data_IF_050125050740
#
_entry.id   IF_050125050740
#
_cell.length_a   1.000
_cell.length_b   1.000
_cell.length_c   1.000
_cell.angle_alpha   90.00
_cell.angle_beta   90.00
_cell.angle_gamma   90.00
#
_symmetry.space_group_name_H-M   'P 1'
#
loop_
_entity.id
_entity.type
_entity.pdbx_description
1 polymer ?
#
# COMPACT_ATOMS: atom_id res chain seq x y z
N UNK A 1 -16.57 44.98 15.40
CA UNK A 1 -17.76 45.12 14.72
C UNK A 1 -17.35 44.08 14.01
N UNK A 2 -17.45 42.53 13.92
CA UNK A 2 -16.80 41.61 13.28
C UNK A 2 -17.79 41.44 12.03
N UNK A 3 -17.44 41.35 10.93
CA UNK A 3 -18.44 40.57 9.49
C UNK A 3 -17.77 39.81 9.06
N UNK A 4 -17.85 38.38 10.35
CA UNK A 4 -17.82 37.02 9.42
C UNK A 4 -18.11 37.21 7.82
N UNK A 5 -17.10 37.20 6.98
CA UNK A 5 -17.92 36.60 5.66
C UNK A 5 -17.43 35.42 5.54
N UNK A 6 -18.94 34.48 5.42
CA UNK A 6 -19.43 33.21 5.07
C UNK A 6 -18.80 33.32 3.96
N UNK A 7 -17.87 31.82 3.90
CA UNK A 7 -17.66 31.53 2.23
C UNK A 7 -18.82 30.94 1.63
N UNK A 8 -19.13 31.96 0.54
CA UNK A 8 -20.17 31.96 -0.50
C UNK A 8 -19.23 30.91 -1.70
N UNK A 9 -20.04 29.77 -1.86
CA UNK A 9 -19.54 28.83 -2.69
C UNK A 9 -20.48 29.62 -4.26
N UNK A 10 -20.08 29.88 -5.12
CA UNK A 10 -20.41 30.32 -6.41
C UNK A 10 -18.84 29.79 -7.34
N UNK A 11 -19.51 28.90 -8.41
CA UNK A 11 -18.81 28.91 -9.51
C UNK A 11 -17.52 27.42 -9.55
N UNK A 12 -18.29 26.53 -9.62
CA UNK A 12 -17.85 25.11 -9.47
C UNK A 12 -17.39 24.68 -11.02
N UNK A 13 -16.43 24.91 -11.59
CA UNK A 13 -16.53 23.76 -12.58
C UNK A 13 -15.72 22.58 -12.54
N UNK A 14 -16.28 21.38 -12.73
CA UNK A 14 -15.33 20.07 -12.93
C UNK A 14 -14.55 19.79 -13.78
N UNK A 15 -13.59 19.09 -13.00
CA UNK A 15 -12.25 18.70 -14.09
C UNK A 15 -12.73 17.07 -14.91
N UNK A 16 -13.16 17.29 -16.25
CA UNK A 16 -13.66 16.62 -16.94
C UNK A 16 -12.29 15.85 -17.60
N UNK A 17 -11.76 14.70 -17.20
CA UNK A 17 -11.07 13.96 -17.81
C UNK A 17 -11.10 12.06 -17.68
N UNK A 18 -10.93 11.48 -18.43
CA UNK A 18 -11.24 10.40 -18.51
C UNK A 18 -10.40 9.12 -18.52
N UNK A 19 -9.73 9.23 -17.55
CA UNK A 19 -8.59 7.88 -17.04
C UNK A 19 -9.39 7.48 -15.81
N UNK A 20 -9.38 6.02 -16.01
CA UNK A 20 -10.73 5.57 -15.46
C UNK A 20 -10.26 5.06 -13.97
N UNK A 21 -8.80 5.03 -13.01
CA UNK A 21 -8.41 4.95 -12.00
C UNK A 21 -8.09 6.27 -11.15
N UNK A 22 -9.20 6.58 -10.78
CA UNK A 22 -9.43 8.15 -9.72
C UNK A 22 -9.53 7.82 -8.07
N UNK A 23 -8.67 7.40 -7.49
CA UNK A 23 -8.48 7.09 -5.83
C UNK A 23 -8.58 8.27 -5.43
N UNK A 24 -8.30 9.25 -6.07
CA UNK A 24 -8.34 10.66 -5.28
C UNK A 24 -9.49 11.57 -5.97
N UNK A 25 -10.28 12.61 -5.30
CA UNK A 25 -11.24 13.58 -6.04
C UNK A 25 -10.95 14.67 -5.38
N UNK A 26 -10.63 15.65 -6.67
CA UNK A 26 -9.95 17.03 -7.09
C UNK A 26 -11.39 17.77 -6.12
N UNK A 27 -10.99 18.15 -4.93
CA UNK A 27 -12.69 19.08 -4.09
C UNK A 27 -12.72 20.55 -4.67
N UNK A 28 -11.70 21.09 -4.64
CA UNK A 28 -11.65 23.05 -4.77
C UNK A 28 -10.67 23.45 -4.98
N UNK A 29 -11.06 24.73 -5.91
CA UNK A 29 -9.86 25.46 -5.88
C UNK A 29 -9.73 26.98 -5.05
N UNK A 30 -8.90 27.48 -4.88
CA UNK A 30 -8.93 29.19 -4.14
C UNK A 30 -7.35 29.51 -4.35
N UNK A 31 -8.16 31.16 -4.72
CA UNK A 31 -6.55 32.33 -5.07
C UNK A 31 -5.70 32.68 -4.00
N UNK A 32 -4.68 32.39 -3.55
CA UNK A 32 -3.87 32.70 -2.66
C UNK A 32 -2.87 33.84 -2.83
N UNK A 33 -2.52 34.98 -2.16
CA UNK A 33 -2.33 36.22 -2.45
C UNK A 33 -0.52 36.01 -1.03
N UNK A 34 0.21 36.20 -0.85
CA UNK A 34 1.67 37.02 -0.46
C UNK A 34 2.99 35.94 -0.13
N UNK A 35 3.76 36.76 -0.24
CA UNK A 35 5.44 36.88 0.49
C UNK A 35 5.98 35.37 0.42
N UNK A 36 7.14 35.39 -0.16
CA UNK A 36 8.21 34.37 -0.70
C UNK A 36 9.23 34.11 0.79
N UNK A 37 8.93 32.72 1.32
CA UNK A 37 9.93 32.06 2.00
C UNK A 37 10.31 30.46 1.13
N UNK A 38 11.72 30.66 1.41
CA UNK A 38 12.96 30.00 0.49
C UNK A 38 12.26 28.70 1.01
N UNK A 39 12.54 28.34 2.19
CA UNK A 39 12.06 26.98 2.41
C UNK A 39 11.09 26.84 3.90
N UNK A 40 10.83 25.99 4.32
CA UNK A 40 10.13 25.97 5.52
C UNK A 40 9.82 24.13 5.75
N UNK A 41 9.84 23.87 6.94
CA UNK A 41 9.95 22.76 7.11
C UNK A 41 8.79 22.99 9.16
N UNK A 42 7.75 22.50 9.16
CA UNK A 42 7.48 22.13 10.46
C UNK A 42 7.96 20.76 11.14
N UNK A 43 7.95 20.82 12.29
CA UNK A 43 8.27 19.89 13.59
C UNK A 43 7.32 19.50 14.49
N UNK A 44 7.01 18.21 14.64
CA UNK A 44 6.29 17.55 15.85
C UNK A 44 6.10 18.31 17.11
N UNK A 45 6.83 19.56 17.17
CA UNK A 45 7.56 20.49 18.61
C UNK A 45 6.29 21.47 18.15
N UNK A 46 5.56 21.81 17.13
CA UNK A 46 4.99 23.25 16.81
C UNK A 46 5.89 24.09 17.15
N UNK A 47 6.92 23.54 16.24
CA UNK A 47 7.80 24.73 15.66
C UNK A 47 7.67 24.44 14.47
N UNK A 48 7.63 26.19 13.31
CA UNK A 48 8.87 26.08 12.02
C UNK A 48 9.65 26.64 11.99
N UNK A 49 10.68 25.89 10.82
CA UNK A 49 12.20 26.42 10.73
C UNK A 49 11.87 27.10 9.10
N UNK A 50 12.67 27.97 8.70
CA UNK A 50 12.83 28.62 7.68
C UNK A 50 13.77 29.47 7.17
N UNK A 51 14.22 29.29 6.22
CA UNK A 51 15.47 29.90 5.54
C UNK A 51 15.11 31.18 4.96
N UNK A 52 15.90 32.14 5.37
CA UNK A 52 15.76 33.85 4.77
C UNK A 52 17.44 34.02 3.92
N UNK A 53 16.89 34.94 2.82
CA UNK A 53 18.13 35.22 2.14
C UNK A 53 17.54 36.62 1.69
N UNK A 54 18.51 37.12 2.16
CA UNK A 54 17.94 39.18 1.55
C UNK A 54 18.99 39.21 0.44
N UNK A 55 18.14 38.72 -0.57
CA UNK A 55 18.56 38.82 -2.23
C UNK A 55 19.53 40.00 -2.76
N UNK A 56 20.54 40.17 -3.24
CA UNK A 56 21.43 41.25 -3.36
C UNK A 56 21.94 41.88 -2.36
N UNK A 57 21.79 41.27 -1.14
CA UNK A 57 22.61 42.31 0.17
C UNK A 57 24.30 41.59 0.24
N UNK A 58 24.62 40.48 0.27
CA UNK A 58 25.46 39.78 0.35
C UNK A 58 25.21 39.32 1.91
N UNK A 59 24.38 39.73 3.08
CA UNK A 59 23.96 39.21 3.72
C UNK A 59 24.46 37.86 3.99
N UNK A 60 24.69 37.42 5.29
CA UNK A 60 24.61 35.86 5.67
C UNK A 60 23.13 34.87 5.39
N UNK A 61 23.31 34.18 4.88
CA UNK A 61 22.35 33.20 5.03
C UNK A 61 21.40 33.31 6.85
N UNK A 62 20.37 33.52 7.11
CA UNK A 62 19.66 33.09 8.56
C UNK A 62 18.51 31.99 8.49
N UNK A 63 18.90 31.13 9.33
CA UNK A 63 17.53 30.47 9.92
C UNK A 63 16.69 31.10 11.08
N UNK A 64 15.56 30.92 11.09
CA UNK A 64 14.30 31.42 11.62
C UNK A 64 13.58 30.18 12.36
N UNK A 65 13.40 30.51 13.73
CA UNK A 65 12.60 29.11 14.29
C UNK A 65 11.13 29.82 15.00
N UNK A 66 10.02 29.46 14.48
CA UNK A 66 9.24 30.51 14.73
C UNK A 66 8.06 29.16 15.76
N UNK A 67 7.15 29.59 16.67
CA UNK A 67 5.99 29.28 17.17
C UNK A 67 4.98 28.73 16.29
N UNK A 68 4.61 28.13 16.03
CA UNK A 68 3.32 27.61 15.54
C UNK A 68 2.07 27.78 16.83
N UNK A 69 1.14 28.02 16.54
CA UNK A 69 -0.01 28.09 17.59
C UNK A 69 -1.20 27.04 16.68
N UNK A 70 -1.72 27.06 17.92
CA UNK A 70 -2.53 25.81 17.74
C UNK A 70 -3.75 26.14 16.93
N UNK A 71 -4.52 27.16 16.72
CA UNK A 71 -5.65 27.81 16.20
C UNK A 71 -4.90 29.09 15.51
N UNK A 72 -6.00 29.26 14.70
CA UNK A 72 -5.78 30.85 14.05
C UNK A 72 -6.44 31.92 14.70
N UNK A 73 -7.34 31.66 15.77
CA UNK A 73 -7.89 32.70 16.76
C UNK A 73 -6.97 32.68 17.67
N UNK A 74 -5.94 32.05 18.28
CA UNK A 74 -4.73 31.79 18.89
C UNK A 74 -3.78 33.62 18.80
N UNK A 75 -3.40 33.92 17.08
CA UNK A 75 -2.94 35.05 16.78
C UNK A 75 -1.74 34.58 15.80
N UNK A 76 -0.57 35.50 15.75
CA UNK A 76 0.15 34.96 14.12
C UNK A 76 1.36 34.36 14.97
N UNK A 77 2.27 33.44 14.18
CA UNK A 77 3.72 33.15 14.50
C UNK A 77 4.66 34.01 15.07
N UNK A 78 5.02 33.01 16.23
CA UNK A 78 5.95 33.88 17.13
C UNK A 78 7.19 33.84 16.78
N UNK A 79 8.05 34.38 16.12
CA UNK A 79 9.84 33.91 16.21
C UNK A 79 10.29 33.85 17.34
N UNK A 80 10.64 32.90 17.46
CA UNK A 80 11.63 32.23 18.76
C UNK A 80 13.25 32.59 18.54
N UNK A 81 13.58 32.62 17.21
CA UNK A 81 15.07 33.09 17.13
C UNK A 81 15.66 32.77 15.56
N UNK A 82 16.53 33.66 15.35
CA UNK A 82 17.24 33.81 14.41
C UNK A 82 18.57 33.48 13.97
N UNK A 83 19.14 32.65 13.72
CA UNK A 83 20.60 31.91 14.04
C UNK A 83 21.18 32.14 12.28
N UNK A 84 22.55 33.09 12.17
CA UNK A 84 23.31 33.56 11.52
C UNK A 84 24.22 32.44 11.01
N UNK A 85 23.96 32.00 9.70
CA UNK A 85 24.79 30.88 8.98
C UNK A 85 26.28 31.06 9.14
N UNK A 86 27.43 30.57 9.30
CA UNK A 86 28.74 31.08 8.19
C UNK A 86 28.99 29.47 8.11
N UNK A 87 28.66 29.42 6.74
CA UNK A 87 29.54 28.65 5.58
C UNK A 87 30.94 28.44 5.33
N UNK A 88 31.27 29.65 4.78
CA UNK A 88 32.42 30.12 4.59
C UNK A 88 33.64 30.81 5.53
N UNK A 89 34.83 30.45 5.72
CA UNK A 89 35.76 31.12 6.43
C UNK A 89 36.07 32.90 5.82
N UNK A 90 36.14 32.68 4.82
CA UNK A 90 36.31 33.90 3.87
C UNK A 90 34.88 34.88 4.07
N UNK A 91 34.27 34.42 4.32
CA UNK A 91 32.65 35.58 4.55
C UNK A 91 31.81 35.42 3.17
N UNK A 92 32.27 35.03 2.37
CA UNK A 92 31.97 34.75 1.25
C UNK A 92 30.23 33.75 1.16
N UNK A 93 29.21 34.58 0.65
CA UNK A 93 27.97 33.75 0.91
C UNK A 93 27.24 33.48 -0.44
N UNK A 94 26.47 32.33 -0.46
CA UNK A 94 25.98 31.28 -1.41
C UNK A 94 24.58 31.10 -1.31
N UNK A 95 24.24 30.75 -1.72
CA UNK A 95 22.07 30.76 -1.90
C UNK A 95 22.11 29.26 -0.87
N UNK A 96 21.37 29.11 -0.35
CA UNK A 96 20.77 27.88 0.53
C UNK A 96 20.00 27.40 -0.84
N UNK A 97 20.30 25.88 -1.26
CA UNK A 97 19.77 24.93 -2.34
C UNK A 97 18.35 24.16 -2.15
N UNK A 98 19.10 23.65 -0.45
CA UNK A 98 18.14 22.98 -0.08
C UNK A 98 18.42 22.75 1.89
N UNK A 99 17.25 22.20 1.88
CA UNK A 99 17.08 22.46 3.72
C UNK A 99 16.14 21.55 4.28
N UNK A 100 17.09 20.82 5.50
CA UNK A 100 15.92 20.29 6.43
C UNK A 100 16.17 20.04 7.62
N UNK A 101 15.37 19.36 8.26
CA UNK A 101 15.26 19.50 9.70
C UNK A 101 14.95 18.05 10.64
N UNK A 102 15.50 17.40 11.79
CA UNK A 102 15.19 16.31 11.88
C UNK A 102 13.85 16.93 12.96
N UNK A 103 13.17 15.59 12.72
CA UNK A 103 12.13 15.74 13.84
C UNK A 103 12.12 16.55 14.96
N UNK A 104 13.08 15.91 15.85
CA UNK A 104 13.14 16.57 17.16
C UNK A 104 14.07 17.54 17.07
N UNK A 105 13.95 18.35 16.41
CA UNK A 105 15.03 19.41 16.37
C UNK A 105 16.57 19.98 16.64
N UNK A 106 17.14 18.04 16.74
CA UNK A 106 18.30 18.19 17.47
C UNK A 106 19.46 18.48 16.36
N UNK A 107 19.25 17.91 14.86
CA UNK A 107 19.61 18.86 13.74
C UNK A 107 19.37 19.35 12.54
N UNK A 108 19.74 20.53 11.92
CA UNK A 108 19.38 20.86 10.90
C UNK A 108 20.67 20.92 9.74
N UNK A 109 20.56 20.82 8.36
CA UNK A 109 21.09 20.43 7.66
C UNK A 109 20.83 21.59 6.68
N UNK A 110 21.55 22.42 5.86
CA UNK A 110 21.57 23.10 4.67
C UNK A 110 22.84 22.89 3.84
N UNK A 111 22.41 22.81 2.75
CA UNK A 111 23.11 22.43 1.28
C UNK A 111 23.33 23.78 0.37
N UNK A 112 24.28 24.50 -0.05
CA UNK A 112 24.44 25.77 -0.79
C UNK A 112 24.73 25.86 -2.30
N UNK A 113 24.62 26.36 -2.95
CA UNK A 113 24.79 26.65 -4.18
C UNK A 113 26.76 26.67 -4.37
N UNK A 114 27.32 26.33 -3.53
CA UNK A 114 28.71 26.03 -3.75
C UNK A 114 28.85 25.04 -3.60
N UNK A 115 27.85 23.71 -3.42
CA UNK A 115 28.28 22.85 -3.06
C UNK A 115 28.44 22.15 -1.24
N UNK A 116 28.91 23.39 -0.44
CA UNK A 116 28.78 22.88 0.75
C UNK A 116 27.65 22.49 1.14
N UNK A 117 27.70 21.35 2.27
CA UNK A 117 26.88 20.90 3.76
C UNK A 117 27.09 21.42 5.17
N UNK A 118 26.48 22.13 5.71
CA UNK A 118 26.51 22.46 6.57
C UNK A 118 24.97 22.27 7.75
N UNK A 119 25.53 21.82 8.60
CA UNK A 119 24.84 20.93 9.88
C UNK A 119 25.25 21.58 11.01
N UNK A 120 24.19 21.92 11.76
CA UNK A 120 23.99 22.56 12.92
C UNK A 120 23.05 21.26 13.52
N UNK A 121 24.45 21.51 15.03
CA UNK A 121 23.83 20.48 16.17
C UNK A 121 23.77 21.66 17.39
N UNK A 122 22.87 20.50 18.34
CA UNK A 122 22.39 20.78 19.90
C UNK A 122 21.25 21.21 19.81
N UNK A 123 21.09 21.67 21.35
CA UNK A 123 19.59 22.83 21.64
C UNK A 123 19.33 23.41 20.92
N UNK A 124 19.22 23.52 19.96
CA UNK A 124 18.91 24.74 18.76
C UNK A 124 18.03 25.90 19.42
N UNK A 125 16.95 26.05 20.03
CA UNK A 125 16.01 26.89 20.97
C UNK A 125 16.80 27.23 22.41
N UNK A 126 17.71 26.28 22.86
CA UNK A 126 18.55 27.36 24.38
C UNK A 126 19.75 27.57 23.86
N UNK A 127 20.73 26.68 22.97
CA UNK A 127 21.49 26.94 22.87
C UNK A 127 21.97 28.82 21.92
N UNK A 128 22.62 29.37 22.78
CA UNK A 128 22.88 31.37 21.99
C UNK A 128 23.64 31.02 20.71
N UNK A 129 24.63 30.00 20.73
CA UNK A 129 25.60 29.73 19.13
C UNK A 129 25.57 28.16 18.74
N UNK A 130 24.46 27.87 18.51
CA UNK A 130 24.52 26.25 17.68
C UNK A 130 25.92 26.00 17.04
N UNK A 131 26.66 24.84 17.47
CA UNK A 131 27.52 23.85 16.69
C UNK A 131 27.25 23.85 15.12
N UNK A 132 28.45 24.84 14.26
CA UNK A 132 27.82 24.58 12.80
C UNK A 132 28.65 23.70 12.40
N UNK A 133 28.62 23.08 11.41
CA UNK A 133 29.91 21.62 10.98
C UNK A 133 29.80 21.73 9.54
N UNK A 134 30.88 22.59 8.48
CA UNK A 134 30.31 21.81 7.15
C UNK A 134 30.49 20.50 7.09
N UNK A 135 30.12 19.35 7.03
CA UNK A 135 30.25 17.89 6.84
C UNK A 135 30.20 17.46 5.18
N UNK A 136 30.02 18.35 4.56
CA UNK A 136 30.39 17.82 2.97
C UNK A 136 30.52 18.89 2.18
N UNK A 137 31.68 18.64 0.93
CA UNK A 137 31.83 19.47 0.18
C UNK A 137 32.16 19.40 -1.29
N UNK A 138 31.52 19.76 -2.50
CA UNK A 138 31.61 19.50 -3.83
C UNK A 138 31.82 20.27 -4.80
N UNK A 139 32.12 20.36 -6.19
CA UNK A 139 32.56 21.58 -6.67
C UNK A 139 31.13 21.56 -7.11
N UNK A 140 30.22 21.04 -7.05
CA UNK A 140 28.84 21.17 -7.68
C UNK A 140 27.70 21.51 -6.89
N UNK A 141 26.69 22.30 -7.32
CA UNK A 141 25.78 22.36 -6.25
C UNK A 141 25.09 21.71 -5.64
N UNK A 142 24.67 21.65 -4.25
CA UNK A 142 23.63 21.12 -3.36
C UNK A 142 22.48 20.89 -4.26
N UNK A 143 21.47 19.70 -4.39
CA UNK A 143 20.30 19.62 -4.93
C UNK A 143 19.00 19.26 -4.23
N UNK A 144 19.55 18.62 -3.07
CA UNK A 144 18.70 18.16 -2.22
C UNK A 144 19.77 18.13 -0.69
N UNK A 145 18.84 17.94 0.44
CA UNK A 145 19.92 17.19 1.51
C UNK A 145 18.36 16.56 2.69
N UNK A 146 18.40 15.58 2.88
CA UNK A 146 17.28 14.70 3.83
C UNK A 146 18.36 14.02 4.97
N UNK A 147 17.52 14.30 6.69
CA UNK A 147 18.03 13.87 7.72
C UNK A 147 16.78 12.68 8.06
N UNK A 148 17.41 12.22 8.53
CA UNK A 148 16.55 10.38 9.11
C UNK A 148 17.15 9.97 9.94
N UNK A 149 16.64 10.11 11.27
CA UNK A 149 16.64 9.06 12.19
C UNK A 149 16.42 7.57 12.69
N UNK A 150 17.36 6.52 12.66
CA UNK A 150 17.33 5.32 12.76
C UNK A 150 17.92 4.27 13.37
N UNK A 151 17.29 4.05 14.93
CA UNK A 151 17.89 3.13 15.77
C UNK A 151 18.98 3.80 16.66
N UNK A 152 18.98 4.74 16.81
CA UNK A 152 19.91 5.87 17.48
C UNK A 152 21.10 6.51 16.12
N UNK A 153 21.23 6.23 15.12
CA UNK A 153 21.31 6.75 14.54
C UNK A 153 21.36 7.65 13.16
N UNK A 154 21.84 8.88 13.29
CA UNK A 154 21.51 9.85 12.26
C UNK A 154 22.10 9.74 10.63
N UNK A 155 21.24 10.05 9.96
CA UNK A 155 22.08 10.28 8.58
C UNK A 155 21.28 11.38 7.74
N UNK A 156 22.52 11.38 6.73
CA UNK A 156 21.77 12.96 6.31
C UNK A 156 22.59 12.78 4.84
N UNK A 157 21.07 12.04 3.78
CA UNK A 157 21.48 12.32 2.38
C UNK A 157 21.88 13.53 1.95
N UNK A 158 22.47 13.47 0.74
CA UNK A 158 23.32 14.73 0.12
C UNK A 158 23.24 14.33 -1.74
N UNK A 159 22.74 14.77 -1.80
CA UNK A 159 22.66 14.91 -3.40
C UNK A 159 22.96 15.79 -4.22
N UNK A 160 23.59 16.03 -5.34
CA UNK A 160 24.12 17.06 -5.96
C UNK A 160 23.29 16.54 -7.85
N UNK A 161 23.56 17.38 -8.79
CA UNK A 161 23.16 16.88 -10.36
C UNK A 161 23.87 15.15 -10.67
N UNK A 162 25.21 15.14 -10.37
CA UNK A 162 26.21 14.21 -10.30
C UNK A 162 26.13 13.31 -8.99
N UNK A 163 25.74 13.05 -8.10
CA UNK A 163 26.25 12.48 -6.80
C UNK A 163 24.68 12.15 -6.16
N UNK A 164 25.21 11.11 -5.39
CA UNK A 164 24.45 10.76 -4.22
C UNK A 164 25.24 10.30 -2.91
N UNK A 165 25.23 11.45 -1.75
CA UNK A 165 26.22 10.80 -1.07
C UNK A 165 25.26 10.46 0.72
N UNK A 166 25.74 9.23 1.19
CA UNK A 166 25.35 9.36 2.62
C UNK A 166 26.36 10.04 3.78
N UNK A 167 25.66 10.36 4.62
CA UNK A 167 26.85 10.96 5.69
C UNK A 167 26.12 10.20 6.86
N UNK A 168 26.59 10.04 7.86
CA UNK A 168 26.78 9.53 9.12
C UNK A 168 26.86 10.54 10.13
N UNK A 169 26.29 11.40 10.31
CA UNK A 169 26.13 12.34 11.70
C UNK A 169 25.83 12.60 12.71
N UNK A 170 25.78 11.11 13.14
CA UNK A 170 25.94 10.92 14.85
C UNK A 170 26.47 11.76 15.81
N UNK A 171 27.56 10.86 14.91
CA UNK A 171 28.90 11.63 15.90
C UNK A 171 29.66 12.71 15.76
N UNK A 172 30.85 13.21 16.21
CA UNK A 172 31.48 14.24 15.76
C UNK A 172 32.75 14.20 14.23
N UNK A 173 32.58 12.51 14.16
CA UNK A 173 33.38 11.98 12.97
C UNK A 173 32.27 11.84 11.93
N UNK A 174 32.31 12.49 11.18
CA UNK A 174 31.66 12.21 10.09
C UNK A 174 32.10 10.93 9.14
N UNK A 175 31.13 10.25 8.61
CA UNK A 175 31.76 9.08 7.87
C UNK A 175 31.00 9.35 6.56
N UNK A 176 31.24 9.03 5.63
CA UNK A 176 30.90 10.04 4.35
C UNK A 176 30.96 8.50 3.39
N UNK A 177 30.07 8.14 2.47
CA UNK A 177 30.02 7.29 1.92
C UNK A 177 28.83 7.72 0.41
N UNK A 178 29.64 7.88 -0.49
CA UNK A 178 29.26 7.99 -2.28
C UNK A 178 28.20 6.43 -2.61
N UNK A 179 27.11 7.08 -2.41
CA UNK A 179 26.09 5.98 -2.99
C UNK A 179 25.96 5.36 -4.54
N UNK A 180 25.93 6.74 -4.98
CA UNK A 180 25.79 6.96 -6.45
C UNK A 180 26.58 8.18 -7.09
N UNK A 181 27.44 7.37 -8.45
CA UNK A 181 27.82 8.63 -9.22
C UNK A 181 26.85 9.32 -10.18
N UNK A 182 25.34 9.07 -9.97
CA UNK A 182 24.46 9.86 -10.35
C UNK A 182 23.78 10.70 -9.05
N UNK A 183 22.78 11.79 -9.69
CA UNK A 183 22.00 12.60 -8.60
C UNK A 183 20.96 13.31 -8.83
N UNK A 184 20.37 14.26 -8.86
CA UNK A 184 18.97 14.56 -9.27
C UNK A 184 18.62 15.54 -9.60
N UNK A 185 18.16 16.25 -10.28
CA UNK A 185 17.85 17.83 -9.98
C UNK A 185 16.74 17.97 -8.71
N UNK A 186 16.93 19.78 -8.75
CA UNK A 186 16.35 20.23 -6.99
C UNK A 186 14.58 19.89 -7.80
N UNK A 187 14.20 19.59 -6.02
CA UNK A 187 12.66 19.18 -5.90
C UNK A 187 12.76 17.64 -6.32
N UNK A 188 13.74 16.92 -7.09
CA UNK A 188 13.22 15.89 -7.87
C UNK A 188 13.37 14.77 -6.57
N UNK A 189 14.51 15.05 -5.18
CA UNK A 189 14.69 13.99 -4.66
C UNK A 189 13.98 14.34 -2.75
N UNK A 190 13.22 12.78 -2.90
CA UNK A 190 12.42 13.12 -1.52
C UNK A 190 12.61 12.04 -0.62
N UNK A 191 12.80 11.90 0.51
CA UNK A 191 12.77 10.68 2.06
C UNK A 191 11.83 10.25 1.99
N UNK A 192 11.42 9.09 1.86
CA UNK A 192 10.47 8.14 2.40
C UNK A 192 10.44 8.25 4.43
N UNK A 193 9.61 9.62 4.66
CA UNK A 193 9.68 9.21 6.46
C UNK A 193 9.65 7.90 6.82
N UNK A 194 8.70 7.01 6.73
CA UNK A 194 9.08 5.61 7.45
C UNK A 194 9.51 4.62 7.35
N UNK A 195 10.39 4.48 5.93
CA UNK A 195 11.43 3.42 5.46
C UNK A 195 12.51 4.02 5.79
N UNK A 196 12.90 5.50 5.86
CA UNK A 196 14.53 6.21 5.57
C UNK A 196 15.22 6.34 4.64
N UNK A 197 14.52 5.90 3.21
CA UNK A 197 14.94 5.16 2.00
C UNK A 197 14.94 7.23 1.16
N UNK A 198 15.99 7.42 0.23
CA UNK A 198 16.09 8.61 -0.49
C UNK A 198 15.15 8.05 -1.48
N UNK A 199 14.35 8.39 -2.34
CA UNK A 199 13.81 8.25 -3.56
C UNK A 199 14.16 9.81 -4.62
N UNK A 200 14.78 9.11 -5.72
CA UNK A 200 14.98 10.09 -6.56
C UNK A 200 14.98 9.98 -7.79
N UNK A 201 14.22 11.11 -8.69
CA UNK A 201 13.53 10.85 -9.69
C UNK A 201 15.01 11.54 -10.77
N UNK A 202 14.91 11.04 -11.74
CA UNK A 202 15.49 11.38 -12.92
C UNK A 202 14.66 10.90 -14.17
N UNK A 203 15.07 11.62 -15.27
CA UNK A 203 14.22 11.40 -16.72
C UNK A 203 13.67 9.93 -17.03
N UNK A 204 14.80 8.74 -16.69
CA UNK A 204 14.57 7.36 -16.98
C UNK A 204 13.62 6.85 -16.12
N UNK A 205 14.10 6.95 -14.82
CA UNK A 205 13.12 5.92 -13.27
C UNK A 205 13.39 6.94 -12.11
N UNK A 206 12.88 6.49 -11.26
CA UNK A 206 12.82 6.51 -9.43
C UNK A 206 13.46 5.20 -9.37
N UNK A 207 14.44 6.13 -8.49
CA UNK A 207 15.39 5.57 -7.81
C UNK A 207 15.26 5.46 -6.39
N UNK A 208 15.17 4.27 -5.70
CA UNK A 208 15.69 4.50 -4.05
C UNK A 208 16.69 3.95 -3.58
N UNK A 209 17.33 4.67 -2.17
CA UNK A 209 18.60 4.76 -1.67
C UNK A 209 18.35 4.58 -0.73
N UNK A 210 19.32 3.58 0.28
CA UNK A 210 19.05 3.30 1.70
C UNK A 210 20.78 3.66 1.63
N UNK A 211 20.85 3.75 3.34
CA UNK A 211 22.35 4.00 3.57
C UNK A 211 23.66 2.99 3.27
N UNK A 212 23.12 1.34 3.14
CA UNK A 212 24.02 0.74 2.80
C UNK A 212 24.04 0.44 0.96
N UNK A 213 23.39 1.35 0.55
CA UNK A 213 23.17 1.32 -1.28
C UNK A 213 22.32 1.72 -1.65
N UNK A 214 22.14 1.04 -3.13
CA UNK A 214 20.87 1.35 -3.92
C UNK A 214 19.66 0.16 -3.53
N UNK A 215 18.64 0.89 -3.43
CA UNK A 215 17.69 0.15 -3.82
C UNK A 215 16.41 -0.30 -5.28
N UNK A 216 15.04 -0.26 -4.59
CA UNK A 216 14.46 -0.55 -5.88
C UNK A 216 14.53 0.65 -6.90
N UNK A 217 14.33 0.23 -8.12
CA UNK A 217 14.45 1.15 -9.23
C UNK A 217 12.80 0.68 -9.71
N UNK A 218 12.39 1.96 -10.37
CA UNK A 218 10.72 1.76 -11.14
C UNK A 218 10.71 2.85 -11.95
N UNK A 219 10.65 2.39 -13.18
CA UNK A 219 10.66 2.72 -14.70
C UNK A 219 9.48 3.90 -14.28
N UNK A 220 9.76 5.36 -15.09
CA UNK A 220 9.01 5.87 -14.95
C UNK A 220 9.89 7.04 -15.92
N UNK A 221 9.14 6.91 -17.10
CA UNK A 221 9.88 7.91 -18.39
C UNK A 221 9.03 9.55 -18.28
N UNK A 222 9.92 10.68 -18.64
CA UNK A 222 10.12 11.67 -18.77
C UNK A 222 10.87 12.72 -17.30
N UNK A 223 10.97 13.97 -17.91
CA UNK A 223 11.51 15.01 -16.72
C UNK A 223 10.50 15.09 -15.87
N UNK A 224 11.11 15.01 -14.96
CA UNK A 224 10.85 14.97 -13.51
C UNK A 224 11.07 16.81 -12.92
N UNK A 225 9.90 17.31 -12.47
CA UNK A 225 10.05 18.84 -11.83
C UNK A 225 9.91 18.64 -10.65
N UNK A 226 9.36 17.99 -9.77
CA UNK A 226 9.16 17.57 -8.46
C UNK A 226 9.05 16.65 -7.88
N UNK A 227 9.00 16.04 -6.68
CA UNK A 227 8.61 14.84 -5.66
C UNK A 227 7.95 15.07 -4.42
N UNK A 228 7.43 14.65 -4.29
CA UNK A 228 6.78 14.44 -3.15
C UNK A 228 5.70 13.35 -2.55
N UNK A 229 6.42 12.99 -1.15
CA UNK A 229 5.11 11.80 -0.22
C UNK A 229 4.11 12.52 -0.21
N UNK A 230 3.17 11.43 0.08
CA UNK A 230 1.81 11.78 0.58
C UNK A 230 1.36 10.92 1.03
N UNK A 231 0.85 10.21 2.40
CA UNK A 231 0.67 9.16 2.80
C UNK A 231 1.48 7.82 2.13
N UNK A 232 1.11 6.81 1.99
CA UNK A 232 1.56 5.87 1.12
C UNK A 232 2.27 6.13 -0.54
N UNK A 233 1.83 7.38 -1.01
CA UNK A 233 1.82 7.78 -2.61
C UNK A 233 2.80 8.43 -2.57
N UNK A 234 4.10 8.21 -3.74
CA UNK A 234 4.78 9.05 -4.33
C UNK A 234 4.07 9.69 -5.13
N UNK A 235 4.30 11.30 -4.74
CA UNK A 235 3.45 12.32 -5.85
C UNK A 235 4.76 12.43 -6.76
N UNK A 236 4.42 12.47 -8.07
CA UNK A 236 5.54 12.82 -8.86
C UNK A 236 4.67 13.79 -9.82
N UNK A 237 5.71 15.11 -10.24
CA UNK A 237 5.21 16.13 -11.20
C UNK A 237 6.15 16.25 -12.13
N UNK A 238 5.49 16.04 -13.51
CA UNK A 238 6.51 16.32 -14.99
C UNK A 238 5.80 17.24 -15.25
N UNK A 239 6.35 18.17 -15.52
CA UNK A 239 6.08 19.78 -16.71
C UNK A 239 5.86 19.19 -18.17
N UNK A 240 5.22 19.51 -18.78
CA UNK A 240 4.31 19.52 -20.09
C UNK A 240 4.14 21.23 -20.59
N UNK A 241 4.69 21.51 -21.08
CA UNK A 241 4.70 22.97 -21.70
C UNK A 241 4.47 23.83 -20.74
N UNK A 242 2.85 23.87 -20.63
CA UNK A 242 2.49 25.46 -19.56
C UNK A 242 1.83 24.01 -18.70
N UNK A 243 1.53 22.73 -18.32
CA UNK A 243 0.52 22.42 -17.89
C UNK A 243 1.56 21.26 -17.09
N UNK A 244 1.27 20.84 -16.11
CA UNK A 244 1.69 19.85 -14.85
C UNK A 244 1.02 18.63 -14.72
N UNK A 245 1.73 17.67 -15.29
CA UNK A 245 1.13 16.27 -15.06
C UNK A 245 1.85 16.34 -13.67
N UNK A 246 0.38 15.32 -12.70
CA UNK A 246 0.30 15.03 -11.37
C UNK A 246 -0.03 13.20 -11.52
N UNK A 247 0.98 12.90 -10.73
CA UNK A 247 0.65 11.23 -10.71
C UNK A 247 1.00 10.84 -9.41
N UNK A 248 0.18 10.13 -8.54
CA UNK A 248 0.63 9.17 -7.34
C UNK A 248 0.49 7.99 -7.55
N UNK A 249 1.88 7.65 -7.30
CA UNK A 249 2.12 6.38 -7.47
C UNK A 249 2.48 5.59 -6.65
N UNK A 250 2.13 4.31 -5.81
CA UNK A 250 2.11 3.93 -4.74
C UNK A 250 3.16 2.41 -4.95
N UNK A 251 4.53 3.02 -4.61
CA UNK A 251 5.93 2.06 -4.90
C UNK A 251 5.91 0.71 -4.48
N UNK A 252 5.06 0.44 -3.57
CA UNK A 252 5.09 -0.72 -2.59
C UNK A 252 4.04 -1.68 -3.72
N UNK A 253 3.06 -1.46 -4.17
CA UNK A 253 1.84 -1.95 -5.07
C UNK A 253 2.14 -1.60 -6.61
N UNK A 254 3.01 -1.29 -6.84
CA UNK A 254 3.53 -0.66 -8.24
C UNK A 254 2.30 -0.41 -9.05
N UNK A 255 1.41 0.18 -8.73
CA UNK A 255 0.29 1.31 -9.67
C UNK A 255 0.18 2.66 -9.27
N UNK A 256 -0.58 3.54 -10.19
CA UNK A 256 -0.95 4.68 -10.39
C UNK A 256 -2.38 4.57 -9.91
N UNK A 257 -2.76 5.62 -8.47
CA UNK A 257 -3.78 5.94 -7.87
C UNK A 257 -4.34 7.30 -8.43
N UNK A 258 -3.96 7.98 -9.30
CA UNK A 258 -4.18 9.25 -9.39
C UNK A 258 -3.51 9.57 -10.77
N UNK A 259 -3.83 9.94 -11.60
CA UNK A 259 -3.03 10.83 -12.63
C UNK A 259 -3.85 12.11 -13.36
N UNK A 260 -3.61 13.11 -13.22
CA UNK A 260 -4.24 14.17 -13.78
C UNK A 260 -3.60 15.42 -14.11
N UNK A 261 -4.24 15.93 -15.56
CA UNK A 261 -3.31 17.49 -16.07
C UNK A 261 -3.90 18.83 -15.41
N UNK A 262 -2.81 19.51 -14.63
CA UNK A 262 -3.15 20.63 -13.83
C UNK A 262 -2.51 21.75 -15.10
N UNK A 263 -3.27 22.58 -15.71
CA UNK A 263 -2.85 24.10 -16.25
C UNK A 263 -2.47 24.54 -15.48
N UNK A 264 -1.05 26.00 -16.20
CA UNK A 264 -0.73 27.06 -15.40
C UNK A 264 0.95 26.32 -14.54
N UNK A 265 0.75 25.01 -14.81
CA UNK A 265 1.94 24.62 -13.92
C UNK A 265 1.67 24.41 -12.37
N UNK A 266 2.73 23.75 -11.94
CA UNK A 266 2.36 23.72 -10.29
C UNK A 266 3.55 24.14 -10.02
N UNK A 267 3.53 25.43 -9.09
CA UNK A 267 4.71 26.01 -8.19
C UNK A 267 5.08 25.14 -6.79
N UNK A 268 4.09 24.95 -5.97
CA UNK A 268 4.41 24.30 -4.21
C UNK A 268 3.24 22.99 -4.61
N UNK A 269 3.85 21.70 -3.70
CA UNK A 269 3.10 20.72 -3.09
C UNK A 269 3.01 20.73 -1.92
N UNK A 270 1.75 20.49 -1.33
CA UNK A 270 1.96 20.32 0.73
C UNK A 270 0.89 19.20 0.50
N UNK A 271 1.75 18.52 1.59
CA UNK A 271 0.98 17.34 2.39
C UNK A 271 1.02 17.89 3.89
N UNK A 272 -0.40 17.95 4.12
CA UNK A 272 -1.10 18.49 5.69
C UNK A 272 -2.17 18.05 6.16
N UNK A 273 -2.59 17.56 7.12
CA UNK A 273 -3.45 17.46 7.96
C UNK A 273 -4.64 16.05 7.07
N UNK A 274 -3.75 14.98 6.16
CA UNK A 274 -4.01 14.17 5.44
C UNK A 274 -4.77 14.11 4.19
N UNK A 275 -4.33 15.74 4.16
CA UNK A 275 -4.90 16.27 2.31
C UNK A 275 -3.52 16.15 1.64
N UNK A 276 -4.05 16.63 -0.02
CA UNK A 276 -2.48 16.94 -0.64
C UNK A 276 -3.16 18.40 -1.41
N UNK A 277 -2.26 19.06 -1.19
CA UNK A 277 -2.40 20.51 -1.89
C UNK A 277 -1.85 20.60 -2.85
N UNK A 278 -1.60 21.29 -4.13
CA UNK A 278 -1.43 21.51 -5.37
C UNK A 278 -1.67 23.06 -5.76
N UNK A 279 -0.24 24.01 -5.08
CA UNK A 279 -0.30 25.40 -5.75
C UNK A 279 -0.09 25.52 -6.79
N UNK A 280 -1.10 26.23 -8.06
CA UNK A 280 -0.34 26.62 -9.13
C UNK A 280 0.52 27.78 -9.34
N UNK A 281 0.91 27.85 -10.82
CA UNK A 281 1.42 29.38 -11.15
C UNK A 281 0.55 30.29 -11.13
N UNK A 282 -0.88 30.07 -11.59
CA UNK A 282 -1.83 30.80 -11.36
C UNK A 282 -2.42 31.21 -10.47
N UNK A 283 -1.88 30.70 -8.99
CA UNK A 283 -2.20 31.35 -7.96
C UNK A 283 -3.40 30.32 -7.10
N UNK A 284 -4.41 29.79 -8.36
CA UNK A 284 -5.10 28.23 -7.69
C UNK A 284 -4.45 27.47 -6.90
N UNK A 285 -5.14 27.07 -5.59
CA UNK A 285 -4.76 26.03 -4.75
C UNK A 285 -5.93 25.13 -5.40
N UNK A 286 -5.36 23.38 -5.32
CA UNK A 286 -6.38 22.45 -5.91
C UNK A 286 -6.22 21.40 -4.57
N UNK A 287 -7.63 21.07 -3.97
CA UNK A 287 -7.35 20.34 -3.11
C UNK A 287 -7.50 18.63 -3.53
N UNK A 288 -7.18 17.69 -3.17
CA UNK A 288 -6.80 16.24 -3.35
C UNK A 288 -7.27 15.57 -2.35
N UNK A 289 -8.33 14.88 -2.32
CA UNK A 289 -8.39 13.79 -0.93
C UNK A 289 -8.92 12.89 -1.83
N UNK A 290 -8.06 11.64 -0.54
CA UNK A 290 -8.50 10.37 -0.86
C UNK A 290 -10.03 9.97 -1.02
N UNK A 291 -10.29 8.66 -1.65
CA UNK A 291 -11.47 8.23 -1.59
C UNK A 291 -11.67 7.24 -0.24
N UNK A 292 -12.57 6.94 -0.07
CA UNK A 292 -12.76 5.99 1.34
C UNK A 292 -12.75 4.45 0.52
N UNK A 293 -12.82 3.82 1.39
CA UNK A 293 -11.86 2.44 1.08
C UNK A 293 -12.70 1.30 0.31
N UNK A 294 -14.31 1.77 1.04
CA UNK A 294 -14.83 1.17 0.50
C UNK A 294 -15.78 1.61 -1.22
N UNK A 295 -15.55 2.92 -1.50
CA UNK A 295 -15.46 3.29 -2.57
C UNK A 295 -14.35 2.91 -3.60
N UNK A 296 -12.91 2.77 -3.71
CA UNK A 296 -11.76 2.42 -3.98
C UNK A 296 -12.26 1.04 -4.42
N UNK A 297 -12.64 0.21 -3.74
CA UNK A 297 -12.70 -1.44 -3.24
C UNK A 297 -13.81 -1.88 -4.32
N UNK A 298 -14.80 -0.83 -4.96
CA UNK A 298 -15.94 -1.02 -6.13
C UNK A 298 -15.31 -0.85 -7.00
N UNK A 299 -14.61 0.01 -7.25
CA UNK A 299 -13.54 0.53 -8.34
C UNK A 299 -12.76 -0.32 -9.10
N UNK A 300 -12.25 -0.95 -8.13
CA UNK A 300 -11.34 -2.26 -8.50
C UNK A 300 -11.85 -3.15 -8.50
N UNK A 301 -13.26 -3.17 -8.40
CA UNK A 301 -13.93 -4.97 -8.90
C UNK A 301 -14.55 -4.41 -10.04
N UNK A 302 -15.08 -3.17 -10.13
CA UNK A 302 -15.58 -2.64 -11.62
C UNK A 302 -14.64 -2.79 -12.61
N UNK A 303 -12.91 -3.07 -12.79
CA UNK A 303 -12.31 -3.00 -13.11
C UNK A 303 -11.19 -4.60 -13.29
N UNK A 304 -11.67 -5.49 -12.44
CA UNK A 304 -11.32 -6.49 -12.16
C UNK A 304 -9.85 -6.94 -11.75
N UNK A 305 -9.47 -5.40 -11.10
CA UNK A 305 -8.15 -5.70 -10.61
C UNK A 305 -8.23 -6.35 -9.19
N UNK A 306 -8.25 -7.35 -9.29
CA UNK A 306 -8.82 -8.23 -8.06
C UNK A 306 -6.60 -8.08 -6.84
N UNK A 307 -6.47 -8.53 -7.31
CA UNK A 307 -4.32 -8.60 -7.03
C UNK A 307 -4.56 -7.43 -6.14
N UNK A 308 -4.81 -5.98 -6.51
CA UNK A 308 -4.43 -4.45 -5.89
C UNK A 308 -5.78 -4.60 -4.82
N UNK A 309 -6.63 -5.06 -5.02
CA UNK A 309 -7.92 -5.25 -4.45
C UNK A 309 -7.77 -5.81 -2.73
N UNK A 310 -6.78 -7.34 -2.59
CA UNK A 310 -6.49 -7.49 -1.82
C UNK A 310 -5.37 -6.96 -1.26
N UNK A 311 -4.31 -6.63 -1.89
CA UNK A 311 -3.30 -5.53 -1.23
C UNK A 311 -3.92 -4.20 -0.47
N UNK A 312 -4.85 -3.73 -1.11
CA UNK A 312 -5.39 -2.45 -0.55
C UNK A 312 -5.72 -3.22 0.83
N UNK A 313 -6.71 -4.39 0.97
CA UNK A 313 -7.43 -4.69 2.29
C UNK A 313 -6.72 -5.01 2.86
N UNK A 314 -5.68 -6.08 2.82
CA UNK A 314 -4.90 -6.09 4.00
C UNK A 314 -4.09 -4.65 4.91
N UNK A 315 -3.93 -3.60 4.16
CA UNK A 315 -3.33 -2.40 4.47
C UNK A 315 -4.45 -1.32 5.17
N UNK A 316 -6.04 -1.79 4.94
CA UNK A 316 -6.71 -0.78 5.40
C UNK A 316 -6.95 -1.61 6.58
N UNK A 317 -7.79 -0.70 7.69
CA UNK A 317 -7.53 -0.99 8.99
C UNK A 317 -9.67 -1.04 8.59
N UNK A 318 -9.94 -2.48 9.45
CA UNK A 318 -11.26 -2.83 9.45
C UNK A 318 -11.17 -4.38 8.51
N UNK A 319 -10.66 -4.48 7.61
CA UNK A 319 -10.72 -5.67 6.49
C UNK A 319 -9.97 -6.73 7.18
N UNK A 320 -10.89 -7.80 7.84
CA UNK A 320 -10.09 -8.75 8.85
C UNK A 320 -10.07 -10.15 7.58
N UNK A 321 -10.03 -11.05 7.90
CA UNK A 321 -9.63 -12.53 6.85
C UNK A 321 -10.55 -13.13 6.11
N UNK A 322 -11.75 -13.04 7.35
CA UNK A 322 -13.00 -12.82 6.19
C UNK A 322 -13.34 -11.84 4.84
N UNK A 323 -13.47 -10.56 5.56
CA UNK A 323 -13.30 -9.84 4.56
C UNK A 323 -12.43 -9.92 3.26
N UNK A 324 -11.12 -10.30 3.37
CA UNK A 324 -10.38 -10.67 2.52
C UNK A 324 -10.51 -12.29 1.66
N UNK A 325 -11.41 -12.96 1.83
CA UNK A 325 -11.75 -14.18 1.57
C UNK A 325 -12.65 -14.44 0.59
N UNK A 326 -13.68 -13.30 0.79
CA UNK A 326 -14.67 -12.79 0.30
C UNK A 326 -14.03 -11.99 -1.13
N UNK A 327 -12.99 -11.43 -1.24
CA UNK A 327 -12.02 -11.03 -2.44
C UNK A 327 -11.84 -11.73 -3.05
N UNK A 328 -10.67 -13.00 -2.35
CA UNK A 328 -10.62 -14.28 -3.43
C UNK A 328 -11.71 -14.73 -3.75
N UNK A 329 -12.97 -14.76 -3.05
CA UNK A 329 -14.09 -15.60 -4.09
C UNK A 329 -14.52 -14.71 -5.41
N UNK A 330 -14.45 -13.58 -4.93
CA UNK A 330 -15.21 -12.42 -6.12
C UNK A 330 -13.84 -12.75 -7.51
N UNK A 331 -12.72 -12.99 -7.03
CA UNK A 331 -11.87 -12.59 -7.77
C UNK A 331 -11.51 -14.33 -8.65
N UNK A 332 -11.93 -15.70 -7.89
CA UNK A 332 -12.09 -16.90 -8.64
C UNK A 332 -13.34 -16.55 -9.49
N UNK A 333 -14.44 -16.11 -9.09
CA UNK A 333 -15.33 -16.24 -9.78
C UNK A 333 -15.33 -15.89 -11.16
N UNK A 334 -14.51 -14.79 -10.74
CA UNK A 334 -14.48 -13.75 -12.54
C UNK A 334 -13.18 -14.66 -13.23
N UNK A 335 -12.35 -15.40 -12.51
CA UNK A 335 -11.33 -16.08 -13.17
C UNK A 335 -12.30 -17.80 -13.58
N UNK A 336 -13.08 -18.32 -13.24
CA UNK A 336 -13.84 -18.88 -13.85
C UNK A 336 -14.89 -18.40 -14.58
N UNK A 337 -15.37 -17.60 -14.58
CA UNK A 337 -16.38 -16.73 -15.95
C UNK A 337 -15.57 -16.48 -17.13
N UNK A 338 -14.35 -16.38 -16.51
CA UNK A 338 -13.47 -16.42 -18.19
C UNK A 338 -12.60 -17.72 -18.15
N UNK A 339 -12.91 -18.54 -18.11
CA UNK A 339 -12.50 -19.72 -18.33
C UNK A 339 -11.09 -20.71 -17.79
N UNK A 340 -10.55 -19.88 -16.93
CA UNK A 340 -9.48 -19.97 -16.38
C UNK A 340 -9.52 -20.56 -14.97
N UNK A 341 -10.10 -21.84 -15.13
CA UNK A 341 -10.37 -22.63 -13.72
C UNK A 341 -8.92 -22.71 -12.84
N UNK A 342 -7.63 -23.00 -13.62
CA UNK A 342 -7.28 -23.86 -12.57
C UNK A 342 -6.48 -22.01 -11.74
N UNK A 343 -6.77 -21.06 -12.32
CA UNK A 343 -6.21 -19.70 -11.77
C UNK A 343 -7.32 -19.51 -10.71
N UNK A 344 -8.62 -19.58 -10.72
CA UNK A 344 -9.99 -19.68 -10.01
C UNK A 344 -9.77 -20.62 -9.18
N UNK A 345 -9.08 -21.54 -8.93
CA UNK A 345 -8.90 -22.92 -7.59
C UNK A 345 -8.21 -22.24 -6.88
N UNK A 346 -7.07 -22.33 -7.39
CA UNK A 346 -6.06 -21.18 -6.41
C UNK A 346 -6.50 -20.39 -6.04
N UNK A 347 -7.63 -19.22 -5.94
CA UNK A 347 -7.82 -18.47 -5.24
C UNK A 347 -8.82 -18.85 -4.38
N UNK A 348 -9.84 -19.80 -4.73
CA UNK A 348 -10.90 -20.69 -4.05
C UNK A 348 -10.23 -20.94 -2.59
N UNK A 349 -8.89 -21.69 -2.83
CA UNK A 349 -7.99 -22.14 -1.71
C UNK A 349 -7.48 -21.26 -0.72
N UNK A 350 -7.53 -20.52 -0.88
CA UNK A 350 -6.78 -19.31 -0.33
C UNK A 350 -8.46 -18.58 0.63
N UNK A 351 -9.26 -18.67 0.51
CA UNK A 351 -10.86 -18.89 1.19
C UNK A 351 -11.28 -19.65 2.14
N UNK A 352 -10.85 -21.02 2.36
CA UNK A 352 -11.10 -22.19 3.14
C UNK A 352 -10.61 -21.86 4.79
N UNK A 353 -12.01 -22.63 5.16
CA UNK A 353 -11.86 -21.89 6.34
C UNK A 353 -12.60 -20.26 7.08
N UNK A 354 -12.89 -19.97 5.25
CA UNK A 354 -13.92 -18.78 5.81
C UNK A 354 -15.31 -18.71 5.00
N UNK A 355 -15.51 -19.37 3.83
CA UNK A 355 -16.56 -19.95 2.89
C UNK A 355 -17.01 -21.32 3.54
N UNK A 356 -18.06 -21.50 2.88
CA UNK A 356 -18.55 -22.85 3.18
C UNK A 356 -17.79 -23.79 2.35
N UNK A 357 -17.57 -25.05 2.81
CA UNK A 357 -16.94 -25.68 1.51
C UNK A 357 -17.70 -26.20 0.21
N UNK A 358 -19.14 -26.29 0.69
CA UNK A 358 -20.12 -26.63 -0.42
C UNK A 358 -19.88 -25.91 -1.64
N UNK A 359 -19.38 -24.28 -1.31
CA UNK A 359 -19.07 -23.38 -2.71
C UNK A 359 -17.95 -23.60 -3.33
N UNK A 360 -16.79 -23.94 -2.91
CA UNK A 360 -15.17 -24.30 -3.70
C UNK A 360 -15.83 -25.74 -3.82
N UNK A 361 -16.17 -26.64 -3.62
CA UNK A 361 -16.09 -28.21 -3.62
C UNK A 361 -17.48 -28.33 -5.14
N UNK A 362 -18.24 -27.58 -5.19
CA UNK A 362 -19.27 -27.50 -5.87
C UNK A 362 -18.80 -26.77 -7.50
N UNK A 363 -18.08 -25.37 -7.12
CA UNK A 363 -17.69 -25.07 -8.43
C UNK A 363 -16.83 -25.40 -9.29
N UNK A 364 -15.53 -26.34 -8.49
CA UNK A 364 -14.58 -27.10 -10.05
C UNK A 364 -14.00 -28.51 -9.53
N UNK A 365 -13.57 -28.81 -7.86
CA UNK A 365 -12.80 -29.97 -7.77
C UNK A 365 -13.39 -31.55 -8.23
N UNK A 366 -14.59 -31.37 -8.59
CA UNK A 366 -14.81 -32.48 -9.40
C UNK A 366 -15.13 -32.88 -10.93
N UNK A 367 -15.46 -31.72 -11.10
CA UNK A 367 -15.03 -31.89 -12.84
C UNK A 367 -13.65 -31.69 -13.39
N UNK A 368 -12.49 -31.80 -12.73
CA UNK A 368 -10.70 -32.23 -12.64
C UNK A 368 -10.40 -32.96 -12.28
N UNK A 369 -11.35 -34.04 -11.66
CA UNK A 369 -10.07 -34.92 -10.70
C UNK A 369 -9.39 -35.12 -9.90
N UNK A 370 -9.03 -33.60 -8.97
CA UNK A 370 -7.75 -32.79 -7.70
C UNK A 370 -8.79 -33.04 -6.93
N UNK A 371 -10.17 -33.93 -6.72
CA UNK A 371 -10.62 -34.04 -5.14
C UNK A 371 -10.08 -35.05 -4.97
N UNK A 372 -9.24 -35.04 -3.15
CA UNK A 372 -8.65 -35.60 -2.57
C UNK A 372 -9.97 -36.19 -1.11
N UNK A 373 -9.58 -37.59 -1.04
CA UNK A 373 -10.07 -38.18 -0.13
C UNK A 373 -10.89 -37.35 0.92
N UNK A 374 -9.86 -36.27 1.40
CA UNK A 374 -10.73 -35.71 2.72
C UNK A 374 -12.19 -34.71 1.75
N UNK A 375 -12.12 -34.35 0.76
CA UNK A 375 -12.49 -32.98 0.16
C UNK A 375 -14.15 -33.72 -0.37
N UNK A 376 -14.50 -34.89 -0.59
CA UNK A 376 -14.87 -35.75 -1.10
C UNK A 376 -16.14 -36.27 0.44
N UNK A 377 -15.40 -36.17 1.42
CA UNK A 377 -15.69 -36.82 2.59
C UNK A 377 -16.33 -35.61 3.22
N UNK A 378 -15.81 -34.17 3.00
CA UNK A 378 -16.39 -32.93 3.06
C UNK A 378 -17.76 -32.73 2.64
N UNK A 379 -17.65 -33.10 1.62
CA UNK A 379 -19.21 -32.76 0.54
C UNK A 379 -19.61 -33.40 1.16
N UNK A 380 -19.74 -35.13 1.07
CA UNK A 380 -20.74 -35.93 1.40
C UNK A 380 -21.55 -35.81 3.08
N UNK A 381 -20.39 -34.98 4.07
CA UNK A 381 -21.10 -34.80 5.20
C UNK A 381 -21.49 -33.15 5.22
N UNK A 382 -21.36 -32.70 4.03
CA UNK A 382 -22.08 -31.23 3.82
C UNK A 382 -23.52 -31.37 3.39
N UNK A 383 -23.84 -32.55 2.47
CA UNK A 383 -24.85 -32.91 2.18
C UNK A 383 -25.88 -33.71 2.96
N UNK A 384 -25.76 -34.48 3.91
CA UNK A 384 -26.21 -34.84 4.83
C UNK A 384 -26.52 -33.79 5.65
N UNK A 385 -26.06 -32.96 5.80
CA UNK A 385 -26.01 -31.94 6.65
C UNK A 385 -27.30 -30.48 6.72
N UNK A 386 -27.19 -30.92 5.10
CA UNK A 386 -28.22 -29.73 4.01
C UNK A 386 -29.27 -30.37 4.15
N UNK A 387 -29.42 -31.89 4.10
CA UNK A 387 -30.62 -32.51 3.72
C UNK A 387 -31.08 -32.41 2.20
N UNK A 388 -30.28 -32.62 1.33
CA UNK A 388 -29.97 -32.39 -0.21
C UNK A 388 -29.92 -33.79 -0.68
N UNK A 389 -30.88 -34.50 -0.37
CA UNK A 389 -31.11 -35.94 -0.86
C UNK A 389 -30.94 -36.03 -2.23
N UNK A 390 -31.29 -35.72 -3.63
CA UNK A 390 -31.35 -35.43 -4.79
C UNK A 390 -29.84 -35.37 -5.33
N UNK A 391 -29.14 -34.48 -4.70
CA UNK A 391 -27.84 -33.85 -5.40
C UNK A 391 -26.63 -34.88 -4.55
N UNK A 392 -27.46 -35.44 -3.11
CA UNK A 392 -26.64 -36.41 -2.64
C UNK A 392 -26.67 -37.71 -3.71
N UNK A 393 -27.78 -38.08 -3.86
CA UNK A 393 -27.95 -39.60 -4.63
C UNK A 393 -27.39 -39.12 -6.42
N UNK A 394 -27.48 -38.03 -6.63
CA UNK A 394 -26.72 -38.00 -8.44
C UNK A 394 -25.14 -37.59 -8.10
N UNK A 395 -25.05 -37.18 -6.99
CA UNK A 395 -23.41 -37.41 -6.52
C UNK A 395 -22.39 -38.76 -6.65
N UNK A 396 -23.42 -39.71 -5.87
CA UNK A 396 -22.99 -40.92 -5.27
C UNK A 396 -23.36 -41.96 -6.56
N UNK A 397 -23.91 -41.88 -7.49
CA UNK A 397 -24.42 -42.50 -8.34
C UNK A 397 -23.24 -42.54 -9.72
N UNK A 398 -23.18 -40.94 -10.24
CA UNK A 398 -22.77 -40.36 -11.14
C UNK A 398 -20.75 -40.93 -11.18
N UNK A 399 -20.63 -40.20 -9.63
CA UNK A 399 -18.71 -40.82 -9.99
C UNK A 399 -18.28 -42.00 -9.32
N UNK A 400 -19.23 -42.79 -8.53
CA UNK A 400 -18.29 -44.15 -8.23
C UNK A 400 -17.68 -45.18 -9.00
N UNK A 401 -17.12 -44.56 -10.84
CA UNK A 401 -15.93 -45.65 -11.25
C UNK A 401 -14.86 -44.56 -11.04
N UNK A 402 -14.70 -43.07 -10.29
CA UNK A 402 -13.55 -42.88 -10.92
C UNK A 402 -12.54 -42.08 -9.18
N UNK A 403 -13.67 -41.86 -8.44
CA UNK A 403 -13.00 -41.09 -7.37
C UNK A 403 -12.17 -41.88 -6.30
N UNK A 404 -11.23 -41.51 -5.77
CA UNK A 404 -10.72 -42.11 -4.24
C UNK A 404 -11.82 -41.54 -3.25
N UNK A 405 -12.72 -42.02 -2.44
CA UNK A 405 -13.09 -41.21 -1.27
C UNK A 405 -13.22 -42.43 -0.35
N UNK A 406 -13.05 -41.81 1.49
CA UNK A 406 -12.94 -42.79 2.24
C UNK A 406 -14.64 -43.24 2.40
N UNK A 407 -14.77 -44.55 1.66
CA UNK A 407 -16.16 -45.06 1.78
C UNK A 407 -16.65 -45.51 2.67
N UNK A 408 -15.68 -45.78 3.65
CA UNK A 408 -16.13 -46.48 5.42
C UNK A 408 -17.21 -45.04 6.04
N UNK A 409 -16.31 -43.91 5.68
CA UNK A 409 -16.89 -42.46 6.32
C UNK A 409 -17.93 -42.40 5.75
N UNK A 410 -18.20 -42.58 3.97
CA UNK A 410 -19.48 -42.10 3.39
C UNK A 410 -20.54 -42.82 3.96
N UNK A 411 -20.02 -44.37 4.18
CA UNK A 411 -21.47 -44.95 4.67
C UNK A 411 -21.72 -44.87 6.08
N UNK A 412 -20.84 -44.47 7.36
CA UNK A 412 -20.97 -44.16 8.31
C UNK A 412 -21.89 -43.22 8.16
N UNK A 413 -21.79 -41.52 7.55
CA UNK A 413 -22.62 -40.81 7.01
C UNK A 413 -23.95 -40.70 6.86
N UNK A 414 -24.25 -41.57 5.46
CA UNK A 414 -24.98 -41.93 5.12
C UNK A 414 -26.39 -42.68 5.85
N UNK A 415 -25.88 -43.70 6.60
CA UNK A 415 -26.63 -44.33 7.78
C UNK A 415 -27.25 -43.43 9.10
N UNK A 416 -25.85 -42.13 9.19
CA UNK A 416 -26.66 -41.55 10.53
C UNK A 416 -27.55 -40.14 9.51
N UNK A 417 -27.04 -40.17 8.90
CA UNK A 417 -28.39 -38.80 8.06
C UNK A 417 -29.55 -40.05 7.66
N UNK A 418 -29.65 -41.24 7.66
CA UNK A 418 -30.25 -41.82 7.33
C UNK A 418 -31.26 -42.52 5.89
N UNK A 419 -29.83 -41.91 5.32
CA UNK A 419 -29.94 -42.03 3.81
C UNK A 419 -29.45 -43.44 3.77
N UNK A 420 -30.63 -44.63 3.64
CA UNK A 420 -30.22 -45.91 4.34
C UNK A 420 -30.06 -46.29 2.40
N UNK A 421 -31.48 -46.00 1.41
CA UNK A 421 -30.69 -46.36 -0.01
C UNK A 421 -29.75 -46.32 -0.54
N UNK A 422 -28.82 -44.61 -0.37
CA UNK A 422 -27.49 -44.62 -0.93
C UNK A 422 -26.25 -45.54 0.13
N UNK A 423 -26.27 -45.66 0.97
CA UNK A 423 -25.62 -46.78 1.66
C UNK A 423 -25.59 -48.21 1.24
N UNK A 424 -26.39 -48.58 1.33
CA UNK A 424 -26.82 -50.01 0.29
C UNK A 424 -26.13 -50.04 -1.12
N UNK A 425 -26.44 -49.46 -1.22
CA UNK A 425 -25.49 -49.18 -3.23
C UNK A 425 -24.47 -48.80 -2.64
N UNK A 426 -23.74 -48.21 -2.04
CA UNK A 426 -22.34 -47.81 -2.00
C UNK A 426 -21.97 -49.44 -1.23
N UNK A 427 -22.19 -50.26 0.04
CA UNK A 427 -21.76 -50.93 0.27
C UNK A 427 -21.62 -52.20 -0.65
N UNK A 428 -23.15 -52.37 -1.03
CA UNK A 428 -23.01 -53.22 -2.24
C UNK A 428 -21.98 -53.38 -3.56
N UNK A 429 -21.79 -51.76 -3.86
CA UNK A 429 -20.67 -51.81 -5.01
C UNK A 429 -18.89 -51.81 -4.82
N UNK A 430 -18.95 -52.04 -3.45
CA UNK A 430 -17.66 -51.66 -2.50
C UNK A 430 -17.13 -53.28 -1.83
N UNK A 431 -18.24 -53.87 -2.42
CA UNK A 431 -18.03 -55.61 -1.79
C UNK A 431 -18.23 -55.30 0.20
N UNK A 432 -18.46 -54.75 0.79
CA UNK A 432 -18.48 -54.39 2.43
C UNK A 432 -20.61 -55.03 2.50
N UNK A 433 -19.86 -56.54 2.33
CA UNK A 433 -21.16 -57.67 2.91
C UNK A 433 -21.42 -57.49 4.36
N UNK A 434 -20.61 -57.44 4.94
CA UNK A 434 -20.75 -57.13 6.50
C UNK A 434 -21.45 -56.30 6.91
N UNK A 435 -21.46 -54.73 6.38
CA UNK A 435 -21.79 -53.55 6.91
C UNK A 435 -23.35 -53.32 6.30
N UNK A 436 -23.15 -54.28 4.56
CA UNK A 436 -24.98 -54.30 3.97
C UNK A 436 -25.35 -54.86 4.61
N UNK A 437 -25.45 -56.23 5.29
CA UNK A 437 -26.53 -57.49 5.93
C UNK A 437 -26.61 -56.51 7.34
N UNK A 438 -25.92 -55.35 7.91
CA UNK A 438 -25.95 -54.92 9.31
C UNK A 438 -26.94 -53.59 9.26
N UNK A 439 -26.71 -53.05 7.63
CA UNK A 439 -28.52 -52.26 7.62
C UNK A 439 -29.33 -52.39 7.38
N UNK A 440 -29.40 -53.64 6.66
CA UNK A 440 -30.41 -54.26 6.20
C UNK A 440 -31.41 -55.07 7.43
N UNK A 441 -30.86 -55.25 8.59
CA UNK A 441 -30.86 -55.95 9.63
C UNK A 441 -31.30 -55.02 10.69
N UNK A 442 -30.09 -53.87 10.78
CA UNK A 442 -30.46 -52.98 11.95
C UNK A 442 -31.21 -51.79 12.17
N UNK A 443 -31.06 -51.04 10.73
CA UNK A 443 -31.50 -50.08 9.79
C UNK A 443 -33.15 -50.13 9.34
N UNK A 444 -33.31 -50.90 8.35
CA UNK A 444 -33.84 -51.00 7.04
C UNK A 444 -34.61 -52.19 7.55
N UNK A 445 -34.89 -53.04 8.56
CA UNK A 445 -35.35 -54.18 8.64
C UNK A 445 -35.94 -55.04 7.64
N UNK A 446 -35.26 -55.06 6.91
CA UNK A 446 -35.70 -55.58 5.15
C UNK A 446 -35.07 -56.96 5.87
N UNK A 447 -35.37 -58.42 6.32
CA UNK A 447 -35.44 -59.08 6.63
C UNK A 447 -34.94 -60.38 5.58
N UNK A 448 -35.91 -60.07 4.68
CA UNK A 448 -36.06 -61.10 3.75
C UNK A 448 -35.10 -60.81 2.12
N UNK A 449 -34.75 -59.61 2.19
CA UNK A 449 -33.72 -59.23 1.69
C UNK A 449 -32.58 -59.67 1.65
N UNK A 450 -31.94 -59.41 3.10
CA UNK A 450 -30.92 -59.82 3.53
C UNK A 450 -30.82 -61.59 3.62
N UNK A 451 -31.70 -62.43 4.01
CA UNK A 451 -31.63 -62.93 3.51
C UNK A 451 -31.21 -63.93 1.84
N UNK A 452 -32.07 -63.06 1.20
CA UNK A 452 -31.93 -63.58 -0.14
C UNK A 452 -30.05 -62.78 -0.80
N UNK A 453 -29.75 -61.61 -0.23
CA UNK A 453 -28.49 -61.36 -0.59
C UNK A 453 -27.64 -62.41 0.03
N UNK A 454 -27.69 -62.92 1.62
CA UNK A 454 -26.76 -63.63 1.67
C UNK A 454 -26.54 -64.77 0.65
N UNK A 455 -28.13 -65.74 0.25
CA UNK A 455 -27.83 -66.81 -1.30
C UNK A 455 -27.44 -66.35 -1.97
N UNK A 456 -27.11 -64.97 -2.36
CA UNK A 456 -26.77 -64.63 -3.63
C UNK A 456 -24.92 -64.51 -3.22
N UNK A 457 -24.15 -64.90 -2.34
CA UNK A 457 -22.73 -64.50 -2.34
C UNK A 457 -22.40 -65.83 -2.63
N UNK A 458 -21.51 -65.68 -2.83
CA UNK A 458 -20.53 -66.62 -3.95
C UNK A 458 -19.98 -67.87 -2.30
N UNK A 459 -19.94 -68.64 -2.35
CA UNK A 459 -19.67 -69.73 -1.33
C UNK A 459 -18.17 -70.09 -0.63
N UNK A 460 -17.47 -68.88 -0.45
CA UNK A 460 -16.40 -68.66 -0.31
C UNK A 460 -16.30 -67.10 0.60
N UNK A 461 -16.66 -67.10 1.82
CA UNK A 461 -15.39 -66.93 2.64
C UNK A 461 -16.10 -67.14 4.66
N UNK A 462 -15.30 -68.16 5.07
CA UNK A 462 -15.74 -68.38 6.50
C UNK A 462 -15.03 -67.85 7.33
N UNK A 463 -15.15 -66.56 7.50
CA UNK A 463 -14.81 -66.05 9.05
C UNK A 463 -15.88 -64.33 9.43
N UNK A 464 -16.76 -65.75 9.87
CA UNK A 464 -17.63 -65.10 11.02
C UNK A 464 -17.22 -65.88 12.61
N UNK A 465 -16.54 -65.79 13.27
CA UNK A 465 -16.46 -65.88 14.84
C UNK A 465 -15.92 -64.88 15.21
#
# INVERSE_FOLDING_TARGET
MDSHKHLSSSQLAPFTSTATNRLFIPLASLILHGQTVLAAAATATAAAVSTREDIGTGNAPTIRIWKLRKSIPDGDPVLLKTIRIHANSNGTNYPVTAFDVLENMAQIALGFADGKVVVLRGQLLKDKHPKQRTVWSSEEPVTGVALYERNSQIYLYITTLMKTVVCNTTTAKEQQSVIDEHGCALGCGVLNATTGDLVLGREEAIFSYTPEGRGSCYAFEGPKTAMVWHGNYLVILHDDASNTQVTLFDPLQKYIAYSDEVRSGIRATVSASGGLFLISNSGKLYYLQEQETSVKMEALFKQHLYVLAVSLARRSPGYDHESIAQIYRRYGDHLHGKGDYDGAMTQYLKTLGYLEPSYVVRKELHKRGYATADHTTLLINCYTKLNDAEKLAEFIKSESDTVQFDVETAIRVCRQGGYYDLALHLTKKFNDHATHLKILIDNVKQYSEALDYIYSLPSSEPHCA
#
